data_IF_640144358464
#
_entry.id   IF_640144358464
#
_cell.length_a   1.000
_cell.length_b   1.000
_cell.length_c   1.000
_cell.angle_alpha   90.00
_cell.angle_beta   90.00
_cell.angle_gamma   90.00
#
_symmetry.space_group_name_H-M   'P 1'
#
loop_
_entity.id
_entity.type
_entity.pdbx_description
1 polymer ?
#
# COMPACT_ATOMS: atom_id res chain seq x y z
N UNK A 1 -151.30 -26.02 2.69
CA UNK A 1 -150.05 -26.97 2.30
C UNK A 1 -149.61 -27.43 0.65
N UNK A 2 -149.21 -26.27 -0.10
CA UNK A 2 -148.88 -26.93 -0.86
C UNK A 2 -147.17 -26.00 -1.08
N UNK A 3 -146.40 -26.69 -1.22
CA UNK A 3 -144.63 -26.49 -1.96
C UNK A 3 -144.36 -25.73 -2.80
N UNK A 4 -144.40 -24.44 -3.87
CA UNK A 4 -143.70 -24.04 -4.51
C UNK A 4 -142.96 -23.80 -4.45
N UNK A 5 -141.68 -24.00 -5.86
CA UNK A 5 -140.54 -24.48 -6.13
C UNK A 5 -139.30 -22.97 -5.47
N UNK A 6 -138.51 -23.67 -5.02
CA UNK A 6 -137.03 -23.00 -4.75
C UNK A 6 -136.60 -22.83 -6.04
N UNK A 7 -136.41 -21.98 -7.13
CA UNK A 7 -135.95 -21.63 -8.09
C UNK A 7 -134.05 -21.34 -7.30
N UNK A 8 -133.11 -22.36 -7.56
CA UNK A 8 -132.08 -22.06 -6.96
C UNK A 8 -131.47 -21.63 -8.56
N UNK A 9 -130.93 -20.08 -8.05
CA UNK A 9 -130.28 -19.64 -9.23
C UNK A 9 -128.36 -19.86 -9.15
N UNK A 10 -128.53 -21.01 -10.24
CA UNK A 10 -126.92 -21.15 -10.35
C UNK A 10 -126.37 -19.86 -10.36
N UNK A 11 -124.86 -19.68 -9.26
CA UNK A 11 -124.11 -18.78 -9.85
C UNK A 11 -122.74 -19.51 -10.51
N UNK A 12 -123.06 -20.36 -11.45
CA UNK A 12 -121.83 -20.87 -12.35
C UNK A 12 -120.85 -19.45 -12.93
N UNK A 13 -119.93 -19.02 -11.89
CA UNK A 13 -118.94 -18.34 -12.53
C UNK A 13 -118.34 -18.88 -13.56
N UNK A 14 -118.39 -18.02 -14.60
CA UNK A 14 -117.73 -18.61 -15.80
C UNK A 14 -116.55 -18.34 -15.18
N UNK A 15 -115.50 -19.19 -14.52
CA UNK A 15 -113.53 -18.98 -14.79
C UNK A 15 -113.18 -18.80 -16.41
N UNK A 16 -113.34 -17.55 -16.89
CA UNK A 16 -112.09 -17.30 -17.80
C UNK A 16 -111.07 -17.75 -17.24
N UNK A 17 -110.49 -18.54 -18.15
CA UNK A 17 -109.08 -18.65 -17.93
C UNK A 17 -108.05 -17.99 -17.68
N UNK A 18 -107.14 -18.09 -16.60
CA UNK A 18 -106.08 -16.74 -16.78
C UNK A 18 -105.23 -17.18 -18.04
N UNK A 19 -104.89 -17.06 -18.88
CA UNK A 19 -103.80 -17.05 -19.72
C UNK A 19 -102.92 -16.52 -19.35
N UNK A 20 -101.72 -18.05 -19.58
CA UNK A 20 -100.61 -17.73 -18.59
C UNK A 20 -99.52 -16.79 -19.07
N UNK A 21 -99.57 -15.65 -18.52
CA UNK A 21 -98.54 -14.78 -18.77
C UNK A 21 -96.70 -15.28 -18.62
N UNK A 22 -96.45 -15.20 -19.44
CA UNK A 22 -95.10 -16.07 -19.63
C UNK A 22 -94.00 -15.24 -18.87
N UNK A 23 -93.91 -15.87 -17.62
CA UNK A 23 -93.01 -16.02 -16.77
C UNK A 23 -91.31 -16.08 -16.98
N UNK A 24 -91.13 -15.78 -17.90
CA UNK A 24 -90.30 -16.47 -18.83
C UNK A 24 -88.71 -15.08 -17.98
N UNK A 25 -88.16 -15.31 -16.71
CA UNK A 25 -86.72 -14.38 -16.51
C UNK A 25 -86.42 -15.14 -17.79
N UNK A 26 -86.00 -14.45 -18.50
CA UNK A 26 -85.03 -14.35 -19.53
C UNK A 26 -83.61 -14.26 -18.89
N UNK A 27 -83.33 -16.04 -19.02
CA UNK A 27 -81.96 -16.11 -17.81
C UNK A 27 -80.95 -15.89 -19.09
N UNK A 28 -80.26 -14.55 -18.68
CA UNK A 28 -79.19 -13.32 -19.76
C UNK A 28 -77.66 -14.31 -19.86
N UNK A 29 -77.52 -15.80 -18.95
CA UNK A 29 -76.18 -15.89 -19.11
C UNK A 29 -75.78 -16.16 -20.60
N UNK A 30 -75.53 -15.65 -21.49
CA UNK A 30 -74.95 -15.56 -22.73
C UNK A 30 -75.91 -15.82 -24.20
N UNK A 31 -75.40 -15.06 -25.45
CA UNK A 31 -74.08 -14.00 -25.77
C UNK A 31 -74.01 -12.49 -26.38
N UNK A 32 -73.03 -12.15 -26.86
CA UNK A 32 -72.88 -10.62 -27.33
C UNK A 32 -74.94 -10.39 -28.03
N UNK A 33 -74.67 -9.12 -27.47
CA UNK A 33 -76.18 -8.54 -28.12
C UNK A 33 -75.55 -7.51 -29.64
N UNK A 34 -75.98 -7.39 -30.31
CA UNK A 34 -75.54 -6.91 -31.66
C UNK A 34 -76.89 -5.52 -31.34
N UNK A 35 -75.71 -4.15 -31.32
CA UNK A 35 -76.63 -2.92 -31.48
C UNK A 35 -77.57 -2.98 -31.71
N UNK A 36 -78.01 -3.86 -33.35
CA UNK A 36 -79.91 -3.69 -34.24
C UNK A 36 -80.16 -4.84 -32.89
N UNK A 37 -80.19 -5.94 -32.01
CA UNK A 37 -81.03 -6.70 -32.16
C UNK A 37 -81.32 -6.03 -30.52
N UNK A 38 -80.05 -5.10 -29.81
CA UNK A 38 -80.41 -4.05 -28.65
C UNK A 38 -81.03 -3.40 -28.84
N UNK A 39 -81.55 -2.52 -30.30
CA UNK A 39 -82.49 -1.66 -29.98
C UNK A 39 -83.98 -1.84 -30.43
N UNK A 40 -84.10 -3.50 -30.96
CA UNK A 40 -85.37 -4.06 -31.25
C UNK A 40 -85.45 -4.64 -29.66
N UNK A 41 -84.50 -5.04 -28.34
CA UNK A 41 -85.27 -5.45 -27.45
C UNK A 41 -85.52 -4.47 -26.85
N UNK A 42 -84.82 -3.40 -26.81
CA UNK A 42 -85.33 -2.17 -25.73
C UNK A 42 -87.19 -1.45 -26.43
N UNK A 43 -86.85 -1.75 -27.75
CA UNK A 43 -88.53 -1.20 -28.57
C UNK A 43 -89.34 -1.81 -27.54
N UNK A 44 -89.08 -3.30 -27.54
CA UNK A 44 -90.02 -4.83 -27.53
C UNK A 44 -90.55 -4.46 -26.04
N UNK A 45 -89.63 -4.20 -25.28
CA UNK A 45 -89.80 -4.00 -23.48
C UNK A 45 -90.58 -2.29 -23.00
N UNK A 46 -90.27 -1.18 -23.98
CA UNK A 46 -91.20 -0.17 -23.89
C UNK A 46 -92.71 -0.29 -24.34
N UNK A 47 -92.42 -0.85 -25.46
CA UNK A 47 -93.92 -0.55 -26.65
C UNK A 47 -95.00 -1.91 -25.16
N UNK A 48 -94.34 -3.20 -24.80
CA UNK A 48 -94.90 -4.72 -23.94
C UNK A 48 -95.35 -3.09 -22.34
N UNK A 49 -94.73 -2.12 -22.25
CA UNK A 49 -95.30 -1.29 -20.98
C UNK A 49 -96.38 -0.03 -21.42
N UNK A 50 -96.73 0.52 -22.70
CA UNK A 50 -97.30 1.17 -23.23
C UNK A 50 -99.00 0.36 -22.95
N UNK A 51 -98.65 -1.20 -23.51
CA UNK A 51 -100.06 -1.72 -23.83
C UNK A 51 -100.52 -2.15 -22.82
N UNK A 52 -99.83 -2.09 -21.52
CA UNK A 52 -100.22 -2.38 -20.27
C UNK A 52 -100.60 -1.01 -19.53
N UNK A 53 -100.20 -0.01 -19.79
CA UNK A 53 -100.57 1.42 -19.48
C UNK A 53 -102.10 1.40 -20.35
N UNK A 54 -102.37 0.85 -21.23
CA UNK A 54 -104.03 1.62 -21.72
C UNK A 54 -104.87 0.45 -21.57
N UNK A 55 -104.51 -0.71 -20.90
CA UNK A 55 -105.56 -1.71 -19.68
C UNK A 55 -105.70 -1.42 -18.74
N UNK A 56 -104.48 -0.62 -17.42
CA UNK A 56 -105.09 0.08 -16.68
C UNK A 56 -106.38 1.49 -16.72
N UNK A 57 -105.64 1.95 -17.80
CA UNK A 57 -106.58 3.32 -18.01
C UNK A 57 -107.70 2.77 -18.30
N UNK A 58 -108.07 1.97 -19.16
CA UNK A 58 -109.38 1.41 -19.29
C UNK A 58 -109.96 0.30 -18.12
N UNK A 59 -109.10 0.03 -16.99
CA UNK A 59 -110.47 -0.42 -16.05
C UNK A 59 -110.57 0.61 -14.73
N UNK A 60 -109.32 1.90 -14.71
CA UNK A 60 -109.59 2.71 -14.19
C UNK A 60 -110.60 3.89 -14.28
N UNK A 61 -111.15 3.75 -16.00
CA UNK A 61 -112.15 4.63 -16.25
C UNK A 61 -113.62 3.69 -16.09
N UNK A 62 -113.43 2.25 -15.89
CA UNK A 62 -114.54 1.57 -15.72
C UNK A 62 -115.09 1.93 -14.67
N UNK A 63 -113.65 1.46 -13.26
CA UNK A 63 -114.16 1.52 -12.37
C UNK A 63 -114.74 3.01 -11.81
N UNK A 64 -114.07 3.97 -11.90
CA UNK A 64 -114.88 5.57 -11.94
C UNK A 64 -115.98 5.93 -12.29
N UNK A 65 -116.78 4.91 -13.16
CA UNK A 65 -118.01 5.00 -14.04
C UNK A 65 -118.53 4.45 -12.75
N UNK A 66 -118.47 2.80 -12.47
CA UNK A 66 -119.36 2.42 -11.70
C UNK A 66 -119.46 3.07 -9.97
N UNK A 67 -118.07 3.88 -9.76
CA UNK A 67 -118.11 4.28 -8.37
C UNK A 67 -119.04 4.88 -8.50
N UNK A 68 -119.23 6.14 -9.32
CA UNK A 68 -120.28 7.46 -10.15
C UNK A 68 -121.61 6.70 -9.96
N UNK A 69 -121.92 5.64 -10.38
CA UNK A 69 -122.71 4.91 -10.82
C UNK A 69 -123.74 4.99 -9.25
N UNK A 70 -122.51 4.02 -8.47
CA UNK A 70 -122.85 3.82 -7.24
C UNK A 70 -123.07 4.88 -6.19
N UNK A 71 -122.54 6.48 -6.35
CA UNK A 71 -122.78 7.31 -5.73
C UNK A 71 -124.34 8.23 -5.96
N UNK A 72 -124.25 8.00 -7.63
CA UNK A 72 -125.35 8.17 -7.79
C UNK A 72 -127.13 7.59 -7.71
N UNK A 73 -126.76 6.83 -7.24
CA UNK A 73 -127.88 5.89 -6.41
C UNK A 73 -127.92 6.44 -5.01
N UNK A 74 -126.63 6.05 -4.02
CA UNK A 74 -126.19 6.68 -2.62
C UNK A 74 -127.30 8.16 -2.51
N UNK A 75 -126.83 9.01 -3.09
CA UNK A 75 -127.45 10.06 -2.78
C UNK A 75 -128.80 10.71 -3.69
N UNK A 76 -129.64 9.68 -4.19
CA UNK A 76 -131.17 9.52 -4.64
C UNK A 76 -131.64 8.82 -3.13
N UNK A 77 -131.18 7.80 -2.50
CA UNK A 77 -131.28 7.23 -1.46
C UNK A 77 -131.80 8.13 -0.21
N UNK A 78 -130.19 8.95 -0.15
CA UNK A 78 -130.04 10.39 0.96
C UNK A 78 -131.07 11.25 0.90
N UNK A 79 -131.32 11.66 -0.57
CA UNK A 79 -132.13 12.50 -0.10
C UNK A 79 -133.58 12.56 -0.75
N UNK A 80 -134.07 11.41 -0.02
CA UNK A 80 -135.47 10.99 0.19
C UNK A 80 -136.69 10.57 -0.93
N UNK A 81 -135.57 11.38 -2.07
CA UNK A 81 -136.54 11.31 -3.55
C UNK A 81 -137.10 9.20 -3.43
N UNK A 82 -136.14 8.67 -3.36
CA UNK A 82 -136.29 6.82 -3.71
C UNK A 82 -137.36 7.05 -2.60
N UNK A 83 -137.38 7.60 -1.56
CA UNK A 83 -138.52 7.07 -0.42
C UNK A 83 -140.03 7.18 -0.57
N UNK A 84 -139.98 8.77 -1.39
CA UNK A 84 -141.29 9.49 -1.42
C UNK A 84 -141.98 8.62 -2.43
N UNK A 85 -141.69 7.45 -3.21
CA UNK A 85 -142.62 6.35 -3.82
C UNK A 85 -143.04 5.96 -2.89
N UNK A 86 -144.51 5.73 -2.29
CA UNK A 86 -145.12 4.83 -1.42
C UNK A 86 -145.53 3.19 -1.69
N UNK A 87 -144.61 2.76 -2.70
CA UNK A 87 -144.14 2.01 -3.20
C UNK A 87 -143.16 0.78 -2.85
N UNK A 88 -143.05 0.20 -1.48
CA UNK A 88 -142.06 -0.69 -0.90
C UNK A 88 -141.55 -1.27 -1.80
N UNK A 89 -141.76 -1.96 -2.65
CA UNK A 89 -141.32 -3.03 -3.37
C UNK A 89 -140.33 -2.33 -4.26
N UNK A 90 -140.48 -0.69 -4.92
CA UNK A 90 -139.66 -0.10 -5.29
C UNK A 90 -138.25 0.35 -4.50
N UNK A 91 -138.53 0.68 -3.51
CA UNK A 91 -137.50 1.15 -2.75
C UNK A 91 -136.48 -0.09 -2.41
N UNK A 92 -136.88 -1.48 -2.44
CA UNK A 92 -135.98 -2.84 -1.94
C UNK A 92 -135.70 -2.91 -3.38
N UNK A 93 -136.07 -2.86 -4.37
CA UNK A 93 -135.48 -2.76 -5.71
C UNK A 93 -134.20 -1.99 -5.74
N UNK A 94 -134.57 -0.95 -5.79
CA UNK A 94 -133.42 -0.12 -5.35
C UNK A 94 -132.08 0.06 -4.64
N UNK A 95 -132.51 -0.58 -3.30
CA UNK A 95 -131.68 -0.72 -2.35
C UNK A 95 -130.65 -2.41 -3.16
N UNK A 96 -131.26 -3.16 -3.54
CA UNK A 96 -130.95 -4.08 -4.20
C UNK A 96 -130.32 -3.94 -5.54
N UNK A 97 -130.03 -2.52 -6.20
CA UNK A 97 -129.75 -2.42 -7.69
C UNK A 97 -128.45 -1.89 -7.20
N UNK A 98 -128.57 -0.76 -5.94
CA UNK A 98 -127.27 -0.08 -5.33
C UNK A 98 -126.60 -1.03 -4.90
N UNK A 99 -126.86 -1.99 -4.24
CA UNK A 99 -125.91 -3.34 -3.27
C UNK A 99 -125.08 -3.63 -4.65
N UNK A 100 -125.76 -3.89 -6.08
CA UNK A 100 -125.15 -4.62 -6.84
C UNK A 100 -124.10 -3.19 -8.00
N UNK A 101 -124.70 -2.30 -8.12
CA UNK A 101 -123.79 -1.32 -8.46
C UNK A 101 -122.64 -1.27 -7.44
N UNK A 102 -122.87 -1.01 -6.13
CA UNK A 102 -121.44 -1.29 -5.56
C UNK A 102 -120.57 -2.21 -5.45
N UNK A 103 -121.28 -3.34 -5.47
CA UNK A 103 -120.24 -4.91 -6.04
C UNK A 103 -119.35 -4.28 -7.08
N UNK A 104 -120.06 -3.91 -8.41
CA UNK A 104 -119.46 -3.90 -9.18
C UNK A 104 -118.45 -3.20 -9.43
N UNK A 105 -118.48 -1.67 -8.65
CA UNK A 105 -117.51 -1.01 -8.55
C UNK A 105 -116.43 -1.89 -7.39
N UNK A 106 -116.78 -2.21 -6.77
CA UNK A 106 -115.31 -2.97 -6.52
C UNK A 106 -114.89 -4.04 -7.03
N UNK A 107 -115.25 -4.82 -7.61
CA UNK A 107 -114.65 -5.64 -8.48
C UNK A 107 -114.52 -4.85 -9.71
N UNK A 108 -114.61 -4.11 -10.29
CA UNK A 108 -113.66 -2.76 -11.25
C UNK A 108 -112.64 -2.44 -10.87
N UNK A 109 -113.03 -1.77 -9.29
CA UNK A 109 -111.76 -1.70 -8.48
C UNK A 109 -110.50 -2.24 -8.51
N UNK A 110 -110.86 -3.87 -8.08
CA UNK A 110 -110.27 -5.04 -7.83
C UNK A 110 -109.42 -4.83 -8.90
N UNK A 111 -109.87 -5.15 -9.97
CA UNK A 111 -109.17 -5.69 -11.17
C UNK A 111 -108.62 -4.58 -11.78
N UNK A 112 -108.47 -3.12 -11.77
CA UNK A 112 -107.64 -1.89 -11.97
C UNK A 112 -106.44 -2.14 -11.21
N UNK A 113 -106.39 -2.70 -9.50
CA UNK A 113 -105.59 -2.41 -8.89
C UNK A 113 -104.94 -3.53 -9.46
N UNK A 114 -105.17 -4.84 -9.49
CA UNK A 114 -104.32 -6.33 -9.86
C UNK A 114 -103.49 -5.52 -11.36
N UNK A 115 -104.29 -5.07 -12.45
CA UNK A 115 -103.68 -4.71 -13.32
C UNK A 115 -101.99 -3.53 -13.08
N UNK A 116 -102.29 -2.35 -12.40
CA UNK A 116 -101.54 -1.64 -11.53
C UNK A 116 -100.38 -2.26 -10.78
N UNK A 117 -101.03 -3.67 -10.35
CA UNK A 117 -99.55 -4.25 -9.78
C UNK A 117 -98.51 -4.87 -10.78
N UNK A 118 -99.39 -5.65 -11.68
CA UNK A 118 -98.41 -6.38 -13.23
C UNK A 118 -97.77 -5.27 -13.49
N UNK A 119 -98.45 -3.87 -13.88
CA UNK A 119 -97.43 -3.01 -14.31
C UNK A 119 -96.25 -2.38 -13.60
N UNK A 120 -96.64 -2.30 -12.56
CA UNK A 120 -95.42 -2.32 -11.87
C UNK A 120 -94.20 -3.58 -11.57
N UNK A 121 -94.72 -4.19 -11.26
CA UNK A 121 -93.50 -5.67 -11.41
C UNK A 121 -93.10 -5.54 -12.89
N UNK A 122 -94.15 -5.52 -13.73
CA UNK A 122 -93.07 -5.61 -15.17
C UNK A 122 -92.20 -4.62 -15.65
N UNK A 123 -92.20 -2.92 -15.06
CA UNK A 123 -91.85 -1.76 -14.93
C UNK A 123 -90.38 -2.08 -14.31
N UNK A 124 -90.25 -2.61 -12.85
CA UNK A 124 -89.12 -2.84 -12.24
C UNK A 124 -88.42 -4.07 -13.38
N UNK A 125 -88.93 -4.91 -13.66
CA UNK A 125 -88.51 -6.00 -14.53
C UNK A 125 -87.58 -6.09 -15.66
N UNK A 126 -88.05 -4.78 -16.24
CA UNK A 126 -87.72 -4.13 -17.26
C UNK A 126 -86.41 -3.63 -17.04
N UNK A 127 -86.78 -2.26 -16.24
CA UNK A 127 -85.36 -1.46 -15.60
C UNK A 127 -84.13 -2.01 -15.24
N UNK A 128 -84.50 -3.50 -14.38
CA UNK A 128 -83.73 -4.12 -13.96
C UNK A 128 -82.81 -5.10 -14.86
N UNK A 129 -83.17 -5.36 -15.54
CA UNK A 129 -82.75 -5.93 -17.14
C UNK A 129 -82.09 -5.21 -17.94
N UNK A 130 -82.39 -3.71 -17.96
CA UNK A 130 -82.05 -2.95 -18.64
C UNK A 130 -80.56 -2.29 -18.12
N UNK A 131 -80.68 -2.11 -16.32
CA UNK A 131 -79.25 -1.77 -15.54
C UNK A 131 -78.85 -3.07 -16.08
N UNK A 132 -78.73 -4.02 -15.89
CA UNK A 132 -78.24 -5.17 -16.21
C UNK A 132 -77.65 -5.21 -17.47
N UNK A 133 -78.09 -5.25 -18.56
CA UNK A 133 -77.83 -5.06 -19.70
C UNK A 133 -76.08 -3.98 -19.59
N UNK A 134 -76.53 -2.90 -19.53
CA UNK A 134 -75.85 -1.78 -19.45
C UNK A 134 -74.45 -1.71 -18.88
N UNK A 135 -74.46 -2.41 -17.18
CA UNK A 135 -73.24 -2.88 -16.76
C UNK A 135 -72.42 -3.78 -16.85
N UNK A 136 -73.01 -4.42 -18.10
CA UNK A 136 -72.19 -5.59 -18.77
C UNK A 136 -70.72 -5.25 -19.90
N UNK A 137 -70.44 -3.77 -20.01
CA UNK A 137 -69.56 -3.28 -21.33
C UNK A 137 -69.73 -1.87 -21.47
N UNK A 138 -68.91 -1.16 -21.20
CA UNK A 138 -68.81 0.33 -21.68
C UNK A 138 -69.54 0.66 -22.71
N UNK A 139 -69.36 -0.19 -24.10
CA UNK A 139 -69.83 -0.42 -25.00
C UNK A 139 -71.05 -0.24 -25.09
N UNK A 140 -71.38 -1.65 -24.37
CA UNK A 140 -73.18 -1.67 -24.56
C UNK A 140 -73.86 -0.02 -23.53
N UNK A 141 -73.31 -0.17 -22.56
CA UNK A 141 -73.72 0.62 -21.46
C UNK A 141 -74.22 1.94 -22.81
N UNK A 142 -72.97 2.35 -23.30
CA UNK A 142 -73.75 3.49 -24.20
C UNK A 142 -74.84 3.60 -25.50
N UNK A 143 -74.08 2.50 -26.04
CA UNK A 143 -75.72 2.53 -27.04
C UNK A 143 -77.33 2.47 -25.99
N UNK A 144 -76.64 1.25 -24.90
CA UNK A 144 -77.96 1.41 -24.23
C UNK A 144 -78.80 3.02 -23.68
N UNK A 145 -77.47 4.05 -23.11
CA UNK A 145 -78.17 5.16 -22.95
C UNK A 145 -78.85 6.04 -23.74
N UNK A 146 -78.17 5.60 -24.83
CA UNK A 146 -78.46 7.05 -26.41
C UNK A 146 -79.56 6.46 -26.71
N UNK A 147 -79.92 5.04 -26.86
CA UNK A 147 -81.16 4.56 -26.97
C UNK A 147 -82.88 5.07 -26.20
N UNK A 148 -82.02 4.75 -25.33
CA UNK A 148 -83.20 5.15 -24.15
C UNK A 148 -83.29 6.56 -23.79
N UNK A 149 -82.37 7.49 -24.07
CA UNK A 149 -82.52 9.26 -24.03
C UNK A 149 -83.01 9.60 -25.73
N UNK A 150 -82.90 8.90 -26.77
CA UNK A 150 -83.70 9.09 -28.12
C UNK A 150 -85.43 8.86 -28.00
N UNK A 151 -85.52 7.59 -27.09
CA UNK A 151 -87.04 7.21 -27.28
C UNK A 151 -87.65 8.16 -26.14
N UNK A 152 -86.63 8.54 -25.01
CA UNK A 152 -87.51 9.28 -24.11
C UNK A 152 -87.98 11.24 -24.75
N UNK A 153 -86.80 11.55 -25.34
CA UNK A 153 -86.51 12.77 -26.28
C UNK A 153 -88.21 12.50 -27.49
N UNK A 154 -88.08 11.37 -28.12
CA UNK A 154 -88.90 11.59 -29.07
C UNK A 154 -90.46 10.98 -28.99
N UNK A 155 -90.36 10.56 -27.80
CA UNK A 155 -92.13 9.74 -27.53
C UNK A 155 -92.86 10.97 -27.12
N UNK A 156 -94.10 11.15 -27.64
CA UNK A 156 -95.10 12.32 -26.53
C UNK A 156 -95.52 11.59 -25.27
N UNK A 157 -96.23 12.50 -24.33
CA UNK A 157 -96.63 11.77 -22.72
C UNK A 157 -97.62 11.10 -23.05
N UNK A 158 -98.25 10.87 -24.54
CA UNK A 158 -99.08 9.49 -23.98
C UNK A 158 -98.58 8.24 -24.78
N UNK A 159 -97.30 8.41 -25.14
CA UNK A 159 -96.31 7.03 -25.52
C UNK A 159 -95.18 6.55 -24.66
N UNK A 160 -95.53 7.12 -23.41
CA UNK A 160 -94.35 6.18 -22.23
C UNK A 160 -95.28 6.69 -20.83
N UNK A 161 -96.01 6.64 -20.31
CA UNK A 161 -96.57 6.87 -19.48
C UNK A 161 -95.03 7.50 -18.04
N UNK A 162 -95.40 8.73 -17.12
CA UNK A 162 -94.57 9.62 -16.04
C UNK A 162 -94.12 8.04 -15.53
N UNK A 163 -94.52 7.37 -15.32
CA UNK A 163 -93.85 6.04 -14.22
C UNK A 163 -92.96 5.17 -14.90
N UNK A 164 -92.85 5.28 -16.09
CA UNK A 164 -91.89 4.56 -17.00
C UNK A 164 -91.13 5.42 -17.39
N UNK A 165 -91.46 6.95 -17.39
CA UNK A 165 -90.05 8.01 -18.08
C UNK A 165 -89.33 8.14 -17.08
N UNK A 166 -90.01 7.62 -15.36
CA UNK A 166 -89.44 8.59 -14.66
C UNK A 166 -88.00 7.13 -14.22
N UNK A 167 -88.83 6.06 -14.37
CA UNK A 167 -88.06 5.20 -14.36
C UNK A 167 -86.96 4.98 -14.74
N UNK A 168 -86.85 4.82 -16.54
CA UNK A 168 -86.08 5.35 -17.25
C UNK A 168 -84.86 6.02 -17.33
N UNK A 169 -85.69 7.22 -17.05
CA UNK A 169 -84.39 8.68 -16.42
C UNK A 169 -83.42 8.04 -15.10
N UNK A 170 -83.98 7.35 -14.42
CA UNK A 170 -83.68 6.87 -13.43
C UNK A 170 -82.26 5.80 -13.59
N UNK A 171 -82.90 4.57 -14.47
CA UNK A 171 -81.98 3.84 -15.52
C UNK A 171 -80.66 4.58 -15.79
N UNK A 172 -80.79 5.11 -16.98
CA UNK A 172 -79.90 5.99 -17.04
C UNK A 172 -79.22 6.96 -16.78
N UNK A 173 -79.40 7.60 -15.19
CA UNK A 173 -78.49 8.14 -14.53
C UNK A 173 -77.75 7.23 -14.16
N UNK A 174 -78.53 5.94 -13.75
CA UNK A 174 -77.54 4.67 -12.71
C UNK A 174 -76.36 4.12 -13.40
N UNK A 175 -76.69 4.17 -15.14
CA UNK A 175 -75.50 3.62 -15.89
C UNK A 175 -74.72 4.37 -16.72
N UNK A 176 -74.88 5.96 -16.54
CA UNK A 176 -73.92 7.13 -16.39
C UNK A 176 -72.84 7.14 -15.17
N UNK A 177 -73.27 6.92 -13.98
CA UNK A 177 -72.56 6.81 -13.08
C UNK A 177 -71.84 5.46 -13.08
N UNK A 178 -72.15 4.63 -13.35
CA UNK A 178 -71.16 3.08 -13.89
C UNK A 178 -70.41 3.24 -14.60
N UNK A 179 -70.89 4.01 -16.02
CA UNK A 179 -69.47 4.20 -17.28
C UNK A 179 -68.77 4.94 -16.64
N UNK A 180 -68.73 5.86 -15.38
CA UNK A 180 -67.37 6.87 -15.23
C UNK A 180 -66.56 5.79 -13.55
N UNK A 181 -67.34 5.15 -13.39
CA UNK A 181 -66.72 3.98 -13.05
C UNK A 181 -65.66 3.19 -13.48
N UNK A 182 -66.19 2.56 -14.59
CA UNK A 182 -65.80 1.69 -15.61
C UNK A 182 -64.49 2.49 -16.08
N UNK A 183 -64.30 3.89 -16.65
CA UNK A 183 -63.64 3.89 -16.62
C UNK A 183 -62.14 4.44 -15.64
N UNK A 184 -62.82 4.71 -14.56
CA UNK A 184 -61.90 4.95 -13.79
C UNK A 184 -60.68 3.70 -13.48
N UNK A 185 -61.52 2.73 -12.89
CA UNK A 185 -61.24 1.28 -12.65
C UNK A 185 -60.45 0.91 -14.46
N UNK A 186 -60.54 1.30 -15.50
CA UNK A 186 -59.74 1.14 -16.43
C UNK A 186 -58.35 1.97 -16.70
N UNK A 187 -58.45 2.66 -16.03
CA UNK A 187 -57.58 3.97 -15.91
C UNK A 187 -56.22 4.00 -14.95
N UNK A 188 -56.77 3.25 -13.85
CA UNK A 188 -56.43 2.65 -12.67
C UNK A 188 -55.40 1.05 -13.28
N UNK A 189 -55.92 0.08 -13.75
CA UNK A 189 -55.72 -0.80 -14.35
C UNK A 189 -54.49 -0.67 -15.13
N UNK A 190 -54.28 0.47 -15.79
CA UNK A 190 -53.06 0.76 -16.47
C UNK A 190 -52.34 0.99 -15.94
N UNK A 191 -52.35 2.04 -14.83
CA UNK A 191 -51.34 2.86 -13.88
C UNK A 191 -51.06 1.29 -13.01
N UNK A 192 -51.45 0.69 -12.48
CA UNK A 192 -50.92 -0.15 -12.14
C UNK A 192 -50.03 -1.21 -12.67
N UNK A 193 -50.53 -1.65 -14.11
CA UNK A 193 -49.28 -2.29 -15.34
C UNK A 193 -48.40 -1.43 -15.32
N UNK A 194 -48.15 0.35 -15.64
CA UNK A 194 -46.88 0.50 -15.58
C UNK A 194 -46.01 0.75 -14.14
N UNK A 195 -46.91 0.97 -13.13
CA UNK A 195 -46.23 0.42 -11.99
C UNK A 195 -45.62 -0.69 -11.87
N UNK A 196 -46.05 -1.71 -11.94
CA UNK A 196 -45.44 -2.87 -11.72
C UNK A 196 -43.89 -3.02 -12.70
N UNK A 197 -44.51 -2.70 -13.78
CA UNK A 197 -43.19 -2.32 -14.73
C UNK A 197 -42.25 -1.68 -14.18
N UNK A 198 -42.12 -0.44 -13.66
CA UNK A 198 -41.18 0.38 -13.10
C UNK A 198 -40.66 -0.51 -11.67
N UNK A 199 -41.29 -1.02 -11.11
CA UNK A 199 -41.52 -1.97 -10.08
C UNK A 199 -40.22 -3.04 -10.02
N UNK A 200 -40.50 -3.50 -11.40
CA UNK A 200 -39.56 -4.76 -12.17
C UNK A 200 -38.12 -4.23 -12.02
N UNK A 201 -38.23 -2.83 -13.03
CA UNK A 201 -37.29 -2.65 -13.42
C UNK A 201 -36.08 -1.86 -12.17
N UNK A 202 -36.50 -1.20 -11.01
CA UNK A 202 -36.20 -0.88 -9.96
C UNK A 202 -35.70 -2.15 -9.49
N UNK A 203 -36.12 -3.14 -9.59
CA UNK A 203 -35.94 -4.38 -8.82
C UNK A 203 -34.48 -4.84 -9.38
N UNK A 204 -34.34 -4.64 -10.63
CA UNK A 204 -33.55 -5.33 -11.66
C UNK A 204 -32.20 -4.39 -11.63
N UNK A 205 -31.97 -3.01 -11.13
CA UNK A 205 -31.54 -2.26 -11.41
C UNK A 205 -30.98 -2.50 -9.49
N UNK A 206 -31.21 -2.68 -8.40
CA UNK A 206 -30.72 -3.32 -7.38
C UNK A 206 -29.91 -4.54 -7.52
N UNK A 207 -30.14 -5.25 -8.03
CA UNK A 207 -29.53 -6.17 -8.78
C UNK A 207 -28.05 -6.21 -9.10
N UNK A 208 -28.06 -5.11 -9.92
CA UNK A 208 -27.03 -4.66 -10.51
C UNK A 208 -25.96 -4.04 -9.71
N UNK A 209 -26.81 -2.80 -8.70
CA UNK A 209 -25.93 -2.71 -7.81
C UNK A 209 -25.45 -3.38 -7.07
N UNK A 210 -26.10 -4.33 -6.67
CA UNK A 210 -25.52 -5.49 -5.10
C UNK A 210 -24.59 -5.44 -6.37
N UNK A 211 -24.63 -6.02 -7.41
CA UNK A 211 -22.85 -6.71 -7.75
C UNK A 211 -22.18 -6.13 -7.80
N UNK A 212 -22.26 -4.82 -8.28
CA UNK A 212 -21.30 -3.61 -8.39
C UNK A 212 -20.72 -3.37 -7.08
N UNK A 213 -21.26 -3.17 -6.07
CA UNK A 213 -20.77 -3.38 -4.97
C UNK A 213 -19.73 -4.01 -4.01
N UNK A 214 -20.33 -5.78 -4.69
CA UNK A 214 -19.52 -6.73 -4.37
C UNK A 214 -18.04 -6.69 -4.98
N UNK A 215 -18.19 -6.64 -6.14
CA UNK A 215 -17.25 -6.35 -7.30
C UNK A 215 -16.17 -4.92 -6.24
N UNK A 216 -16.85 -4.13 -6.07
CA UNK A 216 -15.62 -3.02 -5.17
C UNK A 216 -15.33 -3.33 -3.71
N UNK A 217 -16.22 -4.05 -2.96
CA UNK A 217 -15.62 -4.73 -2.00
C UNK A 217 -14.65 -5.52 -2.33
N UNK A 218 -14.30 -6.30 -2.81
CA UNK A 218 -13.18 -7.74 -3.53
C UNK A 218 -12.43 -6.55 -3.97
N UNK A 219 -12.27 -5.59 -4.70
CA UNK A 219 -11.32 -4.63 -5.55
C UNK A 219 -10.97 -4.32 -4.52
N UNK A 220 -11.16 -3.69 -3.21
CA UNK A 220 -11.05 -3.02 -1.89
C UNK A 220 -10.20 -3.62 -0.95
N UNK A 221 -10.50 -4.98 -0.92
CA UNK A 221 -9.70 -5.83 -0.08
C UNK A 221 -8.32 -6.11 -1.15
N UNK A 222 -8.57 -6.47 -1.98
CA UNK A 222 -7.29 -6.78 -2.71
C UNK A 222 -5.94 -5.68 -2.99
N UNK A 223 -6.91 -4.28 -2.92
CA UNK A 223 -5.85 -3.17 -2.35
C UNK A 223 -5.02 -2.94 -1.39
N UNK A 224 -6.35 -3.38 -0.17
CA UNK A 224 -6.05 -3.58 1.37
C UNK A 224 -4.73 -4.43 1.72
N UNK A 225 -4.88 -5.62 1.32
CA UNK A 225 -3.67 -6.72 1.09
C UNK A 225 -2.37 -6.28 0.28
N UNK A 226 -2.31 -5.74 -1.08
CA UNK A 226 -1.59 -5.45 -1.66
C UNK A 226 -0.39 -4.63 -0.71
N UNK A 227 -1.07 -3.78 0.32
CA UNK A 227 -0.57 -2.55 0.76
C UNK A 227 0.08 -3.34 2.20
N UNK A 228 -0.62 -4.31 2.74
CA UNK A 228 -0.31 -4.87 3.78
C UNK A 228 0.93 -5.95 3.49
N UNK A 229 1.12 -6.70 2.34
CA UNK A 229 2.28 -7.00 1.57
C UNK A 229 3.74 -6.12 1.73
N UNK A 230 3.26 -5.09 1.35
CA UNK A 230 4.21 -3.85 0.63
C UNK A 230 4.60 -3.56 2.25
N UNK A 231 3.86 -3.02 3.14
CA UNK A 231 4.34 -2.74 4.23
C UNK A 231 5.29 -4.11 4.61
N UNK A 232 5.12 -4.97 4.84
CA UNK A 232 6.02 -6.23 5.76
C UNK A 232 7.04 -5.80 4.76
N UNK A 233 7.20 -5.93 3.53
CA UNK A 233 8.55 -5.77 2.60
C UNK A 233 9.69 -4.60 3.44
N UNK A 234 8.45 -3.64 3.29
CA UNK A 234 9.22 -2.37 3.75
C UNK A 234 9.87 -2.24 5.01
N UNK A 235 9.31 -3.22 6.15
CA UNK A 235 9.59 -3.35 7.95
C UNK A 235 10.79 -4.24 7.72
N UNK A 236 10.99 -5.41 6.75
CA UNK A 236 12.45 -6.57 6.59
C UNK A 236 13.30 -5.43 5.84
N UNK A 237 13.10 -4.26 5.46
CA UNK A 237 14.30 -3.93 4.37
C UNK A 237 14.52 -3.10 5.58
N UNK A 238 13.78 -2.42 6.59
CA UNK A 238 14.18 -1.61 7.75
C UNK A 238 15.10 -2.32 8.58
N UNK A 239 15.01 -3.41 9.15
CA UNK A 239 15.30 -4.04 9.99
C UNK A 239 16.86 -4.70 9.10
N UNK A 240 16.63 -5.01 8.17
CA UNK A 240 17.89 -5.34 7.83
C UNK A 240 18.96 -4.23 7.60
N UNK A 241 18.47 -3.03 7.31
CA UNK A 241 19.19 -1.93 6.96
C UNK A 241 20.00 -1.21 8.64
N UNK A 242 19.10 -1.35 9.75
CA UNK A 242 19.50 -1.36 11.34
C UNK A 242 20.50 -2.42 10.94
N UNK A 243 20.70 -3.53 10.61
CA UNK A 243 21.66 -4.92 10.94
C UNK A 243 22.71 -4.20 10.11
N UNK A 244 22.45 -3.89 9.18
CA UNK A 244 24.08 -3.19 8.06
C UNK A 244 24.58 -1.68 9.19
N UNK A 245 23.97 -0.87 9.65
CA UNK A 245 24.13 0.15 10.26
C UNK A 245 24.85 -0.84 11.30
N UNK A 246 24.55 -1.37 12.45
CA UNK A 246 25.45 -1.64 13.58
C UNK A 246 26.72 -2.37 13.14
N UNK A 247 26.61 -3.06 12.02
CA UNK A 247 27.78 -3.77 11.26
C UNK A 247 29.24 -2.89 11.03
N UNK A 248 28.63 -1.64 9.99
CA UNK A 248 29.50 -0.42 10.26
C UNK A 248 29.95 0.31 11.02
N UNK A 249 29.59 0.48 12.23
CA UNK A 249 29.74 1.03 13.21
C UNK A 249 30.76 0.09 14.17
N UNK A 250 30.76 -1.17 14.12
CA UNK A 250 31.61 -2.18 14.72
C UNK A 250 32.62 -1.96 14.37
N UNK A 251 32.51 -2.20 12.54
CA UNK A 251 33.68 -1.98 11.66
C UNK A 251 34.26 -0.71 12.44
N UNK A 252 33.89 0.54 11.86
CA UNK A 252 34.33 1.49 12.18
C UNK A 252 35.80 1.89 13.76
N UNK A 253 34.68 1.06 14.65
CA UNK A 253 35.31 1.06 16.14
C UNK A 253 37.09 -0.19 15.47
N UNK A 254 36.31 -1.28 15.02
CA UNK A 254 37.53 -1.93 15.04
C UNK A 254 38.63 -1.34 14.45
N UNK A 255 38.58 -0.46 13.37
CA UNK A 255 39.39 0.35 12.25
C UNK A 255 40.19 1.11 12.94
N UNK A 256 39.47 1.20 14.70
CA UNK A 256 39.99 2.66 15.09
C UNK A 256 41.48 2.18 16.10
N UNK A 257 40.53 0.75 16.72
CA UNK A 257 41.69 0.09 17.54
C UNK A 257 42.53 -0.17 16.70
N UNK A 258 42.61 -0.90 15.59
CA UNK A 258 43.93 -1.24 14.79
C UNK A 258 44.71 -0.10 14.36
N UNK A 259 44.24 1.34 14.13
CA UNK A 259 45.15 2.36 14.03
C UNK A 259 45.92 2.66 15.18
N UNK A 260 45.13 3.14 16.38
CA UNK A 260 45.79 2.87 17.54
C UNK A 260 46.91 2.12 17.86
N UNK A 261 46.71 0.97 17.63
CA UNK A 261 47.12 -0.49 18.04
C UNK A 261 48.87 0.31 16.96
N UNK A 262 48.78 0.23 15.44
CA UNK A 262 49.98 0.54 14.48
C UNK A 262 50.50 1.64 14.88
N UNK A 263 50.05 2.81 15.72
CA UNK A 263 50.71 4.42 16.06
C UNK A 263 51.06 3.62 17.17
N UNK A 264 51.02 3.19 18.27
CA UNK A 264 51.36 2.72 19.37
C UNK A 264 53.06 1.40 19.33
N UNK A 265 52.85 0.82 18.25
CA UNK A 265 53.79 0.12 17.45
C UNK A 265 54.58 0.78 17.05
N UNK A 266 54.26 1.85 15.95
CA UNK A 266 55.21 2.30 15.21
C UNK A 266 56.12 3.12 15.93
N UNK A 267 55.70 3.80 17.36
CA UNK A 267 55.95 4.77 18.12
C UNK A 267 57.61 4.06 19.23
N UNK A 268 56.75 2.90 19.63
CA UNK A 268 57.67 2.33 20.37
C UNK A 268 58.94 1.55 19.50
N UNK A 269 59.00 1.36 18.01
CA UNK A 269 59.93 0.73 16.85
C UNK A 269 60.82 2.34 16.67
N UNK A 270 60.28 3.40 16.99
CA UNK A 270 60.70 4.56 16.57
C UNK A 270 61.69 4.73 17.72
N UNK A 271 61.36 5.02 19.39
CA UNK A 271 62.13 4.60 20.36
C UNK A 271 63.44 3.77 20.29
N UNK A 272 62.95 2.40 19.69
CA UNK A 272 63.96 1.15 19.97
C UNK A 272 65.10 1.74 18.78
N UNK A 273 64.51 2.19 17.95
CA UNK A 273 65.54 2.86 16.73
C UNK A 273 66.33 3.64 17.67
N UNK A 274 65.40 4.96 18.00
CA UNK A 274 66.96 5.91 18.93
C UNK A 274 67.54 5.16 19.84
N UNK A 275 66.96 4.23 20.71
CA UNK A 275 67.85 3.88 21.96
C UNK A 275 69.35 3.04 21.17
N UNK A 276 68.98 2.09 19.78
CA UNK A 276 70.04 1.78 19.19
C UNK A 276 70.71 2.63 18.48
N UNK A 277 70.64 3.57 18.01
CA UNK A 277 71.44 4.64 17.23
C UNK A 277 72.29 5.84 18.41
N UNK A 278 71.78 5.64 19.35
CA UNK A 278 72.83 6.47 20.92
C UNK A 278 73.47 5.45 21.16
N UNK A 279 73.63 3.80 21.48
CA UNK A 279 74.20 3.17 21.65
C UNK A 279 75.36 2.56 20.73
N UNK A 280 74.98 2.72 19.42
CA UNK A 280 76.11 2.66 18.46
C UNK A 280 76.59 3.54 18.37
N UNK A 281 76.14 5.53 18.65
CA UNK A 281 76.73 6.77 19.05
C UNK A 281 77.90 6.52 19.94
N UNK A 282 77.79 5.97 21.21
CA UNK A 282 78.22 5.69 22.14
C UNK A 282 79.71 4.69 21.49
N UNK A 283 79.22 3.52 21.13
CA UNK A 283 80.44 2.85 21.14
C UNK A 283 81.01 3.22 19.75
N UNK A 284 80.91 3.73 19.04
CA UNK A 284 81.36 4.90 18.01
C UNK A 284 82.65 5.92 18.65
N UNK A 285 81.89 6.75 19.80
CA UNK A 285 83.04 7.30 20.48
C UNK A 285 84.01 7.02 21.27
N UNK A 286 83.47 5.54 22.00
CA UNK A 286 84.79 4.71 22.63
C UNK A 286 85.99 4.35 22.06
N UNK A 287 85.63 3.75 20.45
CA UNK A 287 86.57 3.19 19.81
C UNK A 287 87.39 4.30 19.24
N UNK A 288 86.81 5.80 18.97
CA UNK A 288 87.59 6.96 18.94
C UNK A 288 88.78 7.24 20.02
N UNK A 289 88.48 7.44 21.22
CA UNK A 289 88.83 7.18 22.14
C UNK A 289 90.33 6.31 22.00
N UNK A 290 90.12 5.18 22.04
CA UNK A 290 91.07 4.32 22.03
C UNK A 290 91.89 4.63 20.44
N UNK A 291 91.72 4.96 19.80
CA UNK A 291 92.31 4.82 18.69
C UNK A 291 93.68 6.58 18.90
N UNK A 292 92.91 7.30 19.80
CA UNK A 292 93.65 8.50 19.80
C UNK A 292 94.92 8.10 20.68
N UNK A 293 94.08 7.39 21.92
CA UNK A 293 95.22 6.50 22.79
C UNK A 293 96.67 6.02 22.13
N UNK A 294 96.20 4.84 20.90
CA UNK A 294 97.36 4.19 20.29
C UNK A 294 97.93 5.28 19.16
N UNK A 295 97.02 6.19 18.76
CA UNK A 295 98.05 7.51 18.15
C UNK A 295 99.50 7.93 18.92
N UNK A 296 98.88 8.38 19.98
CA UNK A 296 99.50 9.48 21.00
C UNK A 296 100.80 8.73 21.55
N UNK A 297 100.93 7.16 21.58
CA UNK A 297 101.99 6.18 21.78
C UNK A 297 102.78 6.25 20.92
N UNK A 298 102.14 5.91 19.84
CA UNK A 298 103.14 5.98 18.19
C UNK A 298 103.55 7.07 18.26
N UNK A 299 103.41 8.60 18.57
CA UNK A 299 104.12 9.90 18.08
C UNK A 299 105.44 9.52 19.62
N UNK A 300 105.01 8.92 20.88
CA UNK A 300 105.62 9.07 21.68
C UNK A 300 107.35 8.33 21.55
N UNK A 301 106.65 7.28 20.76
CA UNK A 301 108.09 5.88 20.03
C UNK A 301 109.15 6.83 18.95
N UNK A 302 108.17 7.03 17.84
CA UNK A 302 108.56 8.10 17.10
C UNK A 302 110.13 9.09 17.59
N UNK A 303 109.49 9.61 18.60
CA UNK A 303 110.59 10.74 19.04
C UNK A 303 111.63 10.08 19.70
N UNK A 304 111.37 8.68 20.48
CA UNK A 304 112.40 8.45 21.45
C UNK A 304 113.62 7.28 20.26
N UNK A 305 112.64 6.73 19.03
CA UNK A 305 113.90 6.30 18.21
C UNK A 305 114.55 8.08 17.39
N UNK A 306 114.16 8.61 17.06
CA UNK A 306 114.81 9.59 16.13
C UNK A 306 115.76 9.81 17.11
N UNK A 307 116.01 10.19 18.84
CA UNK A 307 116.80 10.99 19.69
C UNK A 307 117.78 9.72 19.89
N UNK A 308 117.60 7.49 19.71
CA UNK A 308 118.74 7.30 19.90
C UNK A 308 119.87 6.77 18.22
N UNK A 309 119.17 7.60 17.10
CA UNK A 309 119.84 7.78 15.66
C UNK A 309 120.87 8.56 15.76
N UNK A 310 120.73 9.84 16.58
CA UNK A 310 121.54 11.08 16.84
C UNK A 310 122.69 10.64 17.66
N UNK A 311 123.06 9.84 18.89
CA UNK A 311 123.43 9.49 19.84
C UNK A 311 124.43 8.65 18.94
N UNK A 312 124.19 7.51 18.07
CA UNK A 312 125.28 6.63 17.28
C UNK A 312 125.93 7.30 16.18
N UNK A 313 125.46 8.53 15.95
CA UNK A 313 126.16 9.20 14.53
C UNK A 313 127.51 9.44 15.27
N UNK A 314 127.34 10.16 16.27
CA UNK A 314 128.63 10.65 16.92
C UNK A 314 129.27 10.01 17.56
N UNK A 315 129.12 8.93 18.24
CA UNK A 315 129.83 7.73 18.08
C UNK A 315 130.93 7.45 17.33
N UNK A 316 130.33 7.25 16.22
CA UNK A 316 131.09 6.45 14.97
C UNK A 316 132.07 7.66 14.76
N UNK A 317 131.71 9.13 14.70
CA UNK A 317 133.23 9.89 14.44
C UNK A 317 134.12 9.96 15.39
N UNK A 318 133.86 9.63 16.44
CA UNK A 318 135.06 9.69 18.13
C UNK A 318 135.72 8.03 17.69
N UNK A 319 135.41 6.57 17.24
CA UNK A 319 136.09 5.73 16.85
C UNK A 319 137.06 5.72 15.61
N UNK A 320 136.91 7.13 14.64
CA UNK A 320 137.53 6.86 13.25
C UNK A 320 138.53 7.74 13.47
N UNK A 321 138.62 9.16 14.69
CA UNK A 321 139.79 9.51 15.02
C UNK A 321 140.57 8.99 16.18
N UNK A 322 140.33 8.16 17.28
CA UNK A 322 141.24 7.00 17.84
C UNK A 322 141.65 5.80 16.66
N UNK A 323 141.27 5.61 15.77
CA UNK A 323 141.67 4.45 14.85
C UNK A 323 143.12 5.30 14.13
N UNK A 324 142.71 6.38 13.71
CA UNK A 324 143.74 7.78 12.78
C UNK A 324 145.05 7.86 13.90
N UNK A 325 144.90 7.74 15.31
CA UNK A 325 145.86 7.90 16.50
C UNK A 325 146.90 6.83 16.63
N UNK A 326 146.09 5.51 16.19
CA UNK A 326 146.86 4.44 16.71
C UNK A 326 147.63 4.28 15.86
N UNK A 327 147.44 4.49 13.98
CA UNK A 327 148.14 3.73 13.29
C UNK A 327 148.91 5.07 13.27
N UNK A 328 149.31 6.08 13.49
CA UNK A 328 150.50 6.90 13.37
C UNK A 328 151.43 6.30 14.72
N UNK A 329 150.79 5.89 15.73
CA UNK A 329 151.94 5.18 16.95
C UNK A 329 152.25 4.59 16.32
N UNK A 330 151.65 3.22 15.69
CA UNK A 330 151.92 1.67 14.95
C UNK A 330 153.42 1.66 13.73
N UNK A 331 153.20 3.21 12.85
CA UNK A 331 154.31 3.07 12.17
C UNK A 331 155.63 4.00 12.55
N UNK A 332 155.86 4.68 14.06
CA UNK A 332 156.82 5.50 14.27
C UNK A 332 157.57 4.38 15.34
N UNK A 333 156.71 2.93 15.50
CA UNK A 333 157.61 2.34 16.43
C UNK A 333 158.81 1.49 15.79
N UNK A 334 158.72 1.29 14.92
CA UNK A 334 159.49 0.01 13.43
C UNK A 334 160.81 1.30 13.28
N UNK A 335 161.25 2.02 13.04
CA UNK A 335 161.95 3.21 12.68
C UNK A 335 162.88 3.51 13.63
N UNK A 336 162.20 3.17 15.02
CA UNK A 336 163.04 3.32 16.11
C UNK A 336 163.67 2.36 16.53
N UNK A 337 163.44 1.43 16.17
CA UNK A 337 163.96 0.16 16.53
C UNK A 337 165.16 -0.51 15.67
N UNK A 338 164.97 0.37 14.28
CA UNK A 338 166.00 -0.37 13.26
C UNK A 338 167.42 1.43 14.02
N UNK A 339 166.82 2.35 14.10
CA UNK A 339 167.96 3.24 14.86
C UNK A 339 168.96 3.09 15.71
N UNK A 340 168.46 1.86 16.75
CA UNK A 340 168.78 1.33 18.07
C UNK A 340 170.33 0.33 17.56
N UNK A 341 170.02 0.13 16.36
CA UNK A 341 171.28 -1.01 16.16
C UNK A 341 172.79 -0.68 15.80
N UNK A 342 172.57 1.09 15.45
CA UNK A 342 174.00 1.51 15.21
C UNK A 342 174.36 2.51 15.91
N UNK A 343 175.38 2.79 16.89
CA UNK A 343 176.33 3.28 17.35
C UNK A 343 176.00 3.23 19.14
N UNK A 344 177.08 3.35 19.60
CA UNK A 344 177.45 3.10 20.93
C UNK A 344 177.51 4.78 21.71
N UNK A 345 176.61 5.09 22.17
CA UNK A 345 176.79 6.20 23.45
C UNK A 345 175.31 6.83 24.03
N UNK A 346 174.62 6.15 25.35
CA UNK A 346 173.54 6.83 26.38
C UNK A 346 172.24 6.35 25.99
N UNK A 347 172.43 5.15 26.66
CA UNK A 347 171.09 3.96 26.35
C UNK A 347 169.81 4.13 27.13
N UNK A 348 169.68 5.31 28.39
CA UNK A 348 168.79 5.35 29.27
C UNK A 348 167.62 6.56 28.51
N UNK A 349 168.04 7.57 27.69
CA UNK A 349 166.81 8.70 27.45
C UNK A 349 166.01 7.51 26.42
N UNK A 350 166.05 6.62 26.03
CA UNK A 350 165.10 5.84 24.49
C UNK A 350 164.17 5.02 25.44
N UNK A 351 164.83 3.92 26.30
CA UNK A 351 163.69 3.10 27.03
C UNK A 351 162.41 3.56 27.89
N UNK A 352 162.99 4.99 28.42
CA UNK A 352 161.41 5.46 28.93
C UNK A 352 160.39 6.14 28.05
N UNK A 353 161.01 6.38 26.41
CA UNK A 353 160.00 7.09 25.68
C UNK A 353 159.17 5.77 24.96
N UNK A 354 159.98 4.50 24.66
CA UNK A 354 159.44 3.82 24.50
C UNK A 354 158.35 2.77 25.43
N UNK A 355 158.39 2.78 26.46
CA UNK A 355 157.94 2.08 27.64
C UNK A 355 156.36 3.91 27.68
N UNK A 356 156.50 4.88 27.69
CA UNK A 356 155.48 6.04 27.36
C UNK A 356 154.72 5.75 26.04
N UNK A 357 155.54 5.25 24.68
CA UNK A 357 154.40 4.99 23.64
C UNK A 357 153.49 3.64 23.92
N UNK A 358 153.91 2.58 24.59
CA UNK A 358 153.37 1.38 24.79
C UNK A 358 152.21 1.55 25.70
N UNK A 359 152.78 2.34 26.71
CA UNK A 359 151.23 2.89 27.42
C UNK A 359 150.37 3.51 27.08
N UNK A 360 151.00 4.30 26.31
CA UNK A 360 149.53 4.81 24.89
C UNK A 360 148.72 3.90 24.48
N UNK A 361 149.59 2.98 23.68
CA UNK A 361 148.39 2.32 23.18
C UNK A 361 147.63 1.77 23.40
N UNK A 362 148.31 0.87 24.62
CA UNK A 362 147.37 0.20 25.54
C UNK A 362 146.13 0.83 25.89
N UNK A 363 146.31 1.85 26.40
CA UNK A 363 145.28 3.01 27.04
C UNK A 363 144.30 2.98 25.90
N UNK A 364 145.05 3.45 24.84
CA UNK A 364 143.93 3.55 23.69
C UNK A 364 142.72 2.54 22.95
N UNK A 365 143.47 1.01 23.17
CA UNK A 365 143.13 0.18 23.04
C UNK A 365 141.85 -0.07 24.02
N UNK A 366 142.42 0.03 25.38
CA UNK A 366 141.16 -0.45 25.95
C UNK A 366 139.70 0.74 25.55
N UNK A 367 140.24 2.41 25.34
CA UNK A 367 139.23 2.92 25.66
C UNK A 367 138.09 2.42 23.76
N UNK A 368 139.21 2.42 23.25
CA UNK A 368 138.71 1.90 21.49
C UNK A 368 137.50 0.26 22.05
N UNK A 369 137.87 -0.32 22.77
CA UNK A 369 137.03 -1.85 23.15
C UNK A 369 135.93 -1.51 24.11
N UNK A 370 135.85 -0.61 25.11
CA UNK A 370 134.75 0.25 25.33
C UNK A 370 133.57 0.94 24.62
N UNK A 371 134.44 1.66 23.89
CA UNK A 371 133.06 2.18 22.77
C UNK A 371 132.75 1.57 22.13
N UNK A 372 133.64 0.68 21.28
CA UNK A 372 132.94 -0.46 20.30
C UNK A 372 131.72 -1.40 20.56
N UNK A 373 131.69 -1.57 22.41
CA UNK A 373 130.57 -2.48 23.20
C UNK A 373 129.16 -1.38 23.00
N UNK A 374 129.84 -0.51 23.58
CA UNK A 374 128.55 0.59 24.00
C UNK A 374 127.91 1.01 22.36
N UNK A 375 128.88 1.17 21.39
CA UNK A 375 127.77 1.10 19.63
C UNK A 375 127.44 0.03 19.06
N UNK A 376 127.99 -1.28 19.68
CA UNK A 376 126.75 -2.62 19.77
C UNK A 376 125.93 -3.05 19.94
N UNK A 377 125.81 -2.43 22.03
CA UNK A 377 124.48 -2.29 22.35
C UNK A 377 123.41 -1.23 21.54
N UNK A 378 123.82 -0.24 21.79
CA UNK A 378 122.74 1.18 20.91
C UNK A 378 122.12 0.48 19.50
N UNK A 379 123.41 -0.08 18.80
CA UNK A 379 122.58 -1.05 17.40
C UNK A 379 121.42 -1.92 17.77
N UNK A 380 121.58 -2.95 19.00
CA UNK A 380 120.94 -3.76 19.75
C UNK A 380 119.57 -3.15 19.78
N UNK A 381 119.66 -1.81 20.49
CA UNK A 381 118.41 -1.60 20.80
C UNK A 381 117.50 -0.33 19.91
N UNK A 382 118.46 0.37 18.90
CA UNK A 382 117.93 0.66 17.68
C UNK A 382 117.15 -0.05 17.03
N UNK A 383 117.75 -1.84 16.83
CA UNK A 383 117.20 -3.08 16.16
C UNK A 383 115.65 -3.41 16.52
N UNK A 384 115.73 -3.49 17.86
CA UNK A 384 114.78 -3.91 18.70
C UNK A 384 113.57 -2.84 18.79
N UNK A 385 114.14 -1.35 18.89
CA UNK A 385 112.81 0.00 18.62
C UNK A 385 112.33 -0.35 17.24
N UNK A 386 112.84 -0.37 16.17
CA UNK A 386 112.47 -0.32 14.95
C UNK A 386 111.08 -1.89 14.59
N UNK A 387 111.97 -3.13 15.48
CA UNK A 387 110.65 -4.19 15.34
C UNK A 387 109.67 -3.80 15.94
N UNK A 388 109.76 -2.89 17.21
CA UNK A 388 108.59 -2.54 18.15
C UNK A 388 108.01 -1.13 17.17
N UNK A 389 108.53 -0.74 16.53
CA UNK A 389 107.19 0.94 15.75
C UNK A 389 107.25 -0.28 14.40
N UNK A 390 107.78 -1.21 14.41
CA UNK A 390 107.43 -1.79 12.70
C UNK A 390 105.45 -2.56 13.17
N UNK A 391 105.66 -2.88 14.51
CA UNK A 391 104.88 -4.34 14.78
C UNK A 391 103.65 -3.49 15.37
N UNK A 392 104.05 -1.76 16.55
CA UNK A 392 103.05 -0.82 16.55
C UNK A 392 102.37 -0.25 15.29
N UNK A 393 102.98 0.28 14.32
CA UNK A 393 102.76 0.58 12.88
C UNK A 393 101.71 -0.59 12.29
N UNK A 394 101.78 -1.98 12.24
CA UNK A 394 101.03 -2.85 11.95
C UNK A 394 99.60 -2.97 13.16
N UNK A 395 99.91 -2.52 14.17
CA UNK A 395 98.42 -2.82 15.19
C UNK A 395 98.25 -1.78 14.69
N UNK A 396 98.68 0.08 14.53
CA UNK A 396 98.08 0.89 14.35
C UNK A 396 97.03 0.51 13.14
N UNK A 397 97.14 0.25 11.92
CA UNK A 397 96.86 0.02 10.84
C UNK A 397 95.35 -0.82 11.02
N UNK A 398 95.56 -2.18 11.33
CA UNK A 398 94.65 -3.12 12.11
C UNK A 398 93.42 -2.40 12.55
N UNK A 399 93.68 -1.58 13.68
CA UNK A 399 92.94 -0.65 14.36
C UNK A 399 92.52 0.20 13.84
N UNK A 400 93.04 1.27 12.85
CA UNK A 400 92.41 1.78 11.62
C UNK A 400 91.34 0.72 10.87
N UNK A 401 91.59 -0.33 10.65
CA UNK A 401 91.10 -0.78 9.62
C UNK A 401 89.73 -1.42 10.04
N UNK A 402 89.76 -2.07 11.30
CA UNK A 402 88.59 -2.75 12.59
C UNK A 402 87.56 -1.28 12.49
N UNK A 403 88.37 -0.14 12.69
CA UNK A 403 87.32 0.86 13.39
C UNK A 403 86.53 1.39 11.74
N UNK A 404 86.94 1.25 10.64
CA UNK A 404 86.14 1.34 9.42
C UNK A 404 84.98 0.52 8.80
N UNK A 405 86.07 -0.64 9.27
CA UNK A 405 84.81 -1.95 9.08
C UNK A 405 83.44 -1.72 10.19
N UNK A 406 83.63 -1.17 11.63
CA UNK A 406 82.71 -1.65 11.88
C UNK A 406 81.48 0.20 12.03
N UNK A 407 81.99 0.96 11.44
CA UNK A 407 81.81 2.11 11.05
C UNK A 407 80.88 1.73 10.02
N UNK A 408 80.90 1.31 9.00
CA UNK A 408 80.51 0.71 7.45
C UNK A 408 79.22 0.09 8.10
N UNK A 409 79.48 -1.10 9.15
CA UNK A 409 78.54 -2.03 9.65
C UNK A 409 77.33 -1.22 10.61
N UNK A 410 77.52 0.22 11.38
CA UNK A 410 76.90 0.21 11.86
C UNK A 410 75.88 1.31 10.75
N UNK A 411 76.50 1.91 9.89
CA UNK A 411 75.93 2.82 8.42
C UNK A 411 74.83 1.89 7.89
N UNK A 412 75.78 0.71 7.57
CA UNK A 412 74.37 -0.26 6.64
C UNK A 412 73.20 -0.83 7.53
N UNK A 413 73.48 -0.79 8.93
CA UNK A 413 72.29 -0.88 9.86
C UNK A 413 70.97 -0.48 9.78
N UNK A 414 71.64 1.03 10.35
CA UNK A 414 70.76 2.32 9.62
C UNK A 414 70.11 2.36 9.07
N UNK A 415 70.35 2.33 7.60
CA UNK A 415 69.92 2.16 6.57
C UNK A 415 69.03 0.92 6.17
N UNK A 416 69.24 0.03 6.96
CA UNK A 416 68.38 -1.39 6.33
C UNK A 416 66.89 -1.03 7.27
N UNK A 417 67.11 -0.53 8.51
CA UNK A 417 66.28 0.11 9.29
C UNK A 417 65.28 1.16 8.69
N UNK A 418 65.45 1.97 8.06
CA UNK A 418 64.62 3.35 7.38
C UNK A 418 64.33 2.21 6.71
N UNK A 419 65.15 1.37 5.79
CA UNK A 419 63.97 1.12 4.77
C UNK A 419 62.85 -0.15 4.71
N UNK A 420 63.00 -0.79 5.78
CA UNK A 420 61.90 -1.28 6.01
C UNK A 420 60.21 -0.10 6.40
N UNK A 421 61.13 0.57 7.23
CA UNK A 421 59.90 1.67 7.73
C UNK A 421 59.31 2.49 6.57
N UNK A 422 60.04 2.12 5.37
CA UNK A 422 59.36 3.01 3.31
C UNK A 422 58.80 2.39 3.13
N UNK A 423 59.17 0.76 3.21
CA UNK A 423 58.59 -0.37 2.62
C UNK A 423 57.37 -0.94 3.19
N UNK A 424 56.90 -0.25 4.48
CA UNK A 424 55.34 -0.33 5.45
C UNK A 424 54.78 0.29 4.91
N UNK A 425 54.98 1.95 4.62
CA UNK A 425 54.77 3.19 4.80
C UNK A 425 53.72 2.77 2.68
N UNK A 426 54.76 2.84 1.82
CA UNK A 426 54.13 2.23 0.77
C UNK A 426 53.32 1.12 0.76
N UNK A 427 53.59 0.29 1.61
CA UNK A 427 52.69 -1.39 1.66
C UNK A 427 51.03 -0.23 1.91
N UNK A 428 51.42 0.50 2.96
CA UNK A 428 49.88 0.63 3.83
C UNK A 428 49.30 1.79 2.78
N UNK A 429 50.04 2.49 1.85
CA UNK A 429 49.46 3.48 1.01
C UNK A 429 48.70 2.73 -0.43
N UNK A 430 49.46 1.57 -0.81
CA UNK A 430 49.06 0.64 -1.84
C UNK A 430 47.63 -0.36 -1.60
N UNK A 431 47.35 -0.28 0.09
CA UNK A 431 46.40 -1.01 0.91
C UNK A 431 45.28 0.11 0.60
N UNK A 432 45.48 1.45 1.03
CA UNK A 432 44.72 2.29 1.14
C UNK A 432 44.03 2.50 -0.62
N UNK A 433 45.01 2.62 -1.31
CA UNK A 433 44.74 3.14 -2.96
C UNK A 433 43.68 1.73 -3.39
N UNK A 434 43.97 0.68 -2.66
CA UNK A 434 42.85 -0.75 -3.48
C UNK A 434 41.60 -0.36 -3.04
N UNK A 435 41.69 -0.04 -1.60
CA UNK A 435 40.04 -0.01 -0.75
C UNK A 435 39.37 1.54 -1.11
N UNK A 436 39.74 2.60 -1.82
CA UNK A 436 39.12 3.63 -2.36
C UNK A 436 39.14 3.02 -4.11
N UNK A 437 39.94 2.21 -4.71
CA UNK A 437 39.22 2.17 -5.83
C UNK A 437 37.74 1.15 -5.83
N UNK A 438 37.86 0.31 -4.79
CA UNK A 438 36.90 -0.74 -4.03
C UNK A 438 35.55 0.22 -3.99
N UNK A 439 35.95 0.81 -2.95
CA UNK A 439 34.77 1.86 -2.52
C UNK A 439 34.17 3.24 -3.94
N UNK A 440 35.05 3.35 -4.82
CA UNK A 440 34.67 3.89 -6.13
C UNK A 440 33.97 3.29 -7.00
N UNK A 441 34.24 1.83 -7.17
CA UNK A 441 33.37 0.63 -8.12
C UNK A 441 32.22 0.45 -7.31
N UNK A 442 31.79 0.79 -6.61
CA UNK A 442 30.53 0.71 -5.72
C UNK A 442 29.95 1.44 -5.68
N UNK A 443 29.83 2.62 -6.18
CA UNK A 443 29.06 4.23 -6.03
C UNK A 443 29.06 4.55 -7.29
N UNK A 444 29.03 3.70 -8.09
CA UNK A 444 29.06 3.96 -9.91
C UNK A 444 27.67 2.88 -10.10
#
# INVERSE_FOLDING_TARGET
MKMSEVETIDITAEVHEVEPGTDQMVNIDTPEYTEESLSDLITTRIDALNDLEKHIIEAEEAAETAVKEANNVKNGIKSGVIWKSLDKDKAIKKLQDAAIITAKALEESSDAHKKTFEYQKRLTNISYSLFRLGISNIATNRSLVREIELRLKGASEKEISNLARNELVRVVTQLKEQEDLQKKLARLKEEVKTLKKSQKEINDGLIVLDTDKNILDQKTEGIIQQLSDYRALLEDNIERTEKILCQVDLNKTNFKNILDELDSKIADQNNANKVGIENNRAMILGLKGDLDKYQAQFTLLVEEDNANKASNEKNRSMILELENNLNKCQELLPLLIEKDNANKKSHESNKSMILGIQNNLTKYQEELSSLIEENNSNKARNELNNSMLLELKEELKSQQELFSTQSLSVNNDITSKASKSSFYILAVLLILNIIVSIVLFYYK
#
